data_IF_166677509374
#
_entry.id   IF_166677509374
#
_cell.length_a   1.000
_cell.length_b   1.000
_cell.length_c   1.000
_cell.angle_alpha   90.00
_cell.angle_beta   90.00
_cell.angle_gamma   90.00
#
_symmetry.space_group_name_H-M   'P 1'
#
loop_
_entity.id
_entity.type
_entity.pdbx_description
1 polymer ?
#
# COMPACT_ATOMS: atom_id res chain seq x y z
N UNK A 1 17.57 16.68 4.01
CA UNK A 1 15.90 16.66 3.53
C UNK A 1 15.84 14.55 3.71
N UNK A 2 14.65 14.49 4.94
CA UNK A 2 14.28 13.16 5.37
C UNK A 2 13.45 12.24 3.89
N UNK A 3 14.44 11.27 3.09
CA UNK A 3 13.88 10.24 2.66
C UNK A 3 12.43 9.95 3.08
N UNK A 4 11.47 9.47 1.95
CA UNK A 4 10.42 9.31 2.52
C UNK A 4 10.13 7.72 3.00
N UNK A 5 10.25 6.82 3.70
CA UNK A 5 10.12 5.77 3.73
C UNK A 5 9.13 4.98 3.48
N UNK A 6 8.67 4.06 3.95
CA UNK A 6 7.60 2.90 3.65
C UNK A 6 6.72 3.03 4.74
N UNK A 7 7.65 3.02 5.94
CA UNK A 7 6.71 2.63 7.35
C UNK A 7 5.93 4.27 7.47
N UNK A 8 6.98 5.39 6.86
CA UNK A 8 6.69 6.76 7.20
C UNK A 8 5.41 6.98 6.83
N UNK A 9 5.32 6.57 5.29
CA UNK A 9 4.04 6.99 4.47
C UNK A 9 2.87 6.02 4.52
N UNK A 10 3.04 5.04 5.21
CA UNK A 10 1.95 4.36 5.93
C UNK A 10 1.62 5.06 7.10
N UNK A 11 2.13 4.67 7.61
CA UNK A 11 1.68 5.83 9.20
C UNK A 11 1.18 7.11 8.40
N UNK A 12 1.45 7.94 7.95
CA UNK A 12 0.86 9.17 8.03
C UNK A 12 -0.12 8.57 6.91
N UNK A 13 -0.76 7.99 6.58
CA UNK A 13 -1.99 7.61 5.22
C UNK A 13 -2.94 6.97 6.41
N UNK A 14 -2.82 6.11 7.37
CA UNK A 14 -3.79 5.94 8.73
C UNK A 14 -3.60 7.34 9.20
N UNK A 15 -2.80 8.02 9.71
CA UNK A 15 -3.66 9.50 9.87
C UNK A 15 -4.59 10.11 8.98
N UNK A 16 -4.00 10.46 8.01
CA UNK A 16 -4.92 10.83 6.73
C UNK A 16 -6.45 10.59 7.00
N UNK A 17 -6.33 8.60 6.81
CA UNK A 17 -7.72 8.18 7.07
C UNK A 17 -8.06 8.43 8.67
N UNK A 18 -7.66 8.47 9.36
CA UNK A 18 -8.17 8.68 10.44
C UNK A 18 -8.88 10.23 10.33
N UNK A 19 -8.13 11.30 10.23
CA UNK A 19 -8.43 12.58 10.43
C UNK A 19 -9.94 12.84 9.47
N UNK A 20 -10.01 12.28 7.95
CA UNK A 20 -11.17 12.54 7.59
C UNK A 20 -12.65 11.26 7.64
N UNK A 21 -12.05 10.69 8.74
CA UNK A 21 -12.91 9.85 8.77
C UNK A 21 -13.92 10.38 10.09
N UNK A 22 -13.25 11.04 11.20
CA UNK A 22 -13.50 11.89 12.15
C UNK A 22 -14.37 12.94 11.97
N UNK A 23 -14.22 13.78 9.99
CA UNK A 23 -15.26 14.61 10.11
C UNK A 23 -15.07 15.65 10.46
N UNK A 24 -14.01 16.68 10.94
CA UNK A 24 -13.52 17.80 11.71
C UNK A 24 -12.83 18.84 10.74
N UNK A 25 -12.34 18.23 9.58
CA UNK A 25 -11.96 19.05 8.63
C UNK A 25 -12.82 19.85 8.25
N UNK A 26 -12.60 20.84 7.67
CA UNK A 26 -13.13 21.94 6.47
C UNK A 26 -12.84 20.98 5.27
N UNK A 27 -13.68 21.07 4.20
CA UNK A 27 -14.39 20.92 2.43
C UNK A 27 -12.50 20.98 2.23
N UNK A 28 -12.22 22.46 2.23
CA UNK A 28 -10.89 22.63 1.97
C UNK A 28 -9.81 21.76 2.60
N UNK A 29 -9.48 21.71 3.40
CA UNK A 29 -8.68 20.74 4.31
C UNK A 29 -8.70 19.25 3.71
N UNK A 30 -9.96 18.77 4.02
CA UNK A 30 -9.93 17.36 3.74
C UNK A 30 -9.79 17.06 1.81
N UNK A 31 -9.96 17.73 1.22
CA UNK A 31 -9.32 17.98 -0.14
C UNK A 31 -7.67 17.97 -0.36
N UNK A 32 -7.18 18.60 0.56
CA UNK A 32 -5.33 18.89 0.63
C UNK A 32 -5.13 17.45 0.88
N UNK A 33 -5.40 16.47 2.33
CA UNK A 33 -5.35 15.43 2.66
C UNK A 33 -5.32 14.45 2.11
N UNK A 34 -6.54 14.49 1.75
CA UNK A 34 -6.66 13.47 0.27
C UNK A 34 -6.23 13.50 -1.09
N UNK A 35 -5.36 14.52 -1.58
CA UNK A 35 -4.62 14.08 -2.73
C UNK A 35 -3.14 13.57 -1.98
N UNK A 36 -2.88 14.67 -0.78
CA UNK A 36 -1.66 13.68 -0.02
C UNK A 36 -1.72 12.24 0.08
N UNK A 37 -3.43 11.91 0.39
CA UNK A 37 -3.31 10.12 0.74
C UNK A 37 -3.16 9.87 -0.46
N UNK A 38 -3.65 9.84 -1.51
CA UNK A 38 -3.12 9.51 -3.09
C UNK A 38 -1.94 9.73 -3.23
N UNK A 39 -0.64 10.21 -3.41
CA UNK A 39 0.01 10.16 -3.43
C UNK A 39 1.08 9.55 -2.57
N UNK A 40 0.80 9.50 -1.14
CA UNK A 40 1.40 8.12 -0.52
C UNK A 40 0.73 6.71 -0.99
N UNK A 41 -0.22 6.91 -1.28
CA UNK A 41 -0.76 5.25 -1.69
C UNK A 41 -0.07 4.79 -3.21
N UNK A 42 0.01 5.36 -3.96
CA UNK A 42 1.01 5.31 -5.20
C UNK A 42 2.05 5.18 -4.47
N UNK A 43 2.83 5.76 -3.70
CA UNK A 43 3.95 5.21 -3.12
C UNK A 43 4.62 4.20 -2.88
N UNK A 44 3.51 3.68 -1.71
CA UNK A 44 3.16 2.71 -0.88
C UNK A 44 3.14 1.51 -1.54
N UNK A 45 2.16 1.46 -2.67
CA UNK A 45 2.10 0.51 -4.28
C UNK A 45 3.28 0.44 -4.86
N UNK A 46 3.82 1.47 -5.33
CA UNK A 46 5.05 1.45 -6.13
C UNK A 46 6.13 0.52 -5.26
N UNK A 47 6.50 0.87 -4.07
CA UNK A 47 7.30 0.04 -2.78
C UNK A 47 7.04 -1.20 -2.79
N UNK A 48 5.87 -1.81 -2.57
CA UNK A 48 5.63 -3.00 -2.65
C UNK A 48 5.70 -3.60 -3.84
N UNK A 49 5.42 -3.43 -5.09
CA UNK A 49 5.75 -3.94 -5.88
C UNK A 49 6.96 -4.18 -6.45
N UNK A 50 8.13 -3.11 -6.17
CA UNK A 50 9.47 -3.43 -5.93
C UNK A 50 10.19 -4.50 -5.30
N UNK A 51 9.14 -4.40 -4.01
CA UNK A 51 9.83 -5.33 -3.23
C UNK A 51 9.53 -7.26 -3.83
N UNK A 52 8.14 -7.31 -4.52
CA UNK A 52 7.71 -8.39 -4.64
C UNK A 52 8.38 -8.99 -5.62
N UNK A 53 9.24 -8.41 -6.99
CA UNK A 53 9.56 -8.55 -8.16
C UNK A 53 10.97 -8.73 -7.61
N UNK A 54 11.39 -7.98 -6.51
CA UNK A 54 13.16 -7.96 -6.24
C UNK A 54 12.77 -9.71 -5.55
N UNK A 55 11.89 -10.20 -4.52
CA UNK A 55 11.76 -11.66 -3.98
C UNK A 55 11.41 -12.70 -5.06
N UNK A 56 10.65 -12.34 -6.51
CA UNK A 56 10.67 -13.42 -7.17
C UNK A 56 12.11 -13.47 -8.28
N UNK A 57 12.73 -12.68 -8.31
CA UNK A 57 14.27 -12.63 -8.87
C UNK A 57 15.17 -13.28 -8.02
N UNK A 58 14.71 -13.27 -6.53
CA UNK A 58 15.92 -14.38 -5.37
C UNK A 58 15.65 -15.69 -5.97
N UNK A 59 13.75 -15.81 -5.45
CA UNK A 59 13.37 -17.09 -6.15
C UNK A 59 14.01 -17.81 -7.11
N UNK A 60 13.65 -17.50 -8.38
CA UNK A 60 14.29 -17.90 -9.80
C UNK A 60 16.00 -18.11 -9.73
N UNK A 61 16.27 -17.71 -9.21
CA UNK A 61 18.13 -17.89 -9.14
C UNK A 61 17.88 -18.87 -8.06
N UNK A 62 17.14 -19.76 -7.23
CA UNK A 62 17.62 -20.06 -5.91
C UNK A 62 16.91 -21.24 -6.51
N UNK A 63 16.04 -22.08 -8.04
CA UNK A 63 15.97 -23.31 -7.53
C UNK A 63 14.87 -24.29 -7.45
N UNK A 64 14.37 -23.54 -6.39
CA UNK A 64 12.72 -23.77 -6.27
C UNK A 64 11.81 -23.35 -5.93
N UNK A 65 10.55 -23.78 -6.34
CA UNK A 65 9.72 -22.85 -6.98
C UNK A 65 8.12 -24.17 -6.13
N UNK A 66 7.19 -22.52 -5.78
CA UNK A 66 6.11 -22.91 -5.51
C UNK A 66 5.62 -21.63 -5.71
N UNK A 67 5.55 -20.98 -7.40
CA UNK A 67 4.29 -19.75 -7.50
C UNK A 67 3.35 -19.84 -6.84
N UNK A 68 2.49 -19.20 -5.45
CA UNK A 68 1.65 -19.20 -5.46
C UNK A 68 0.85 -17.81 -5.80
N UNK A 69 0.60 -18.25 -6.85
CA UNK A 69 -0.20 -16.57 -6.86
C UNK A 69 -1.35 -16.49 -6.09
N UNK A 70 -0.66 -15.17 -5.30
CA UNK A 70 -2.02 -14.87 -4.41
C UNK A 70 -3.09 -14.11 -5.02
N UNK A 71 -4.24 -15.37 -5.38
CA UNK A 71 -5.33 -14.74 -5.76
C UNK A 71 -6.46 -14.37 -4.62
N UNK A 72 -6.65 -12.89 -4.87
CA UNK A 72 -7.47 -12.21 -3.75
C UNK A 72 -9.11 -12.76 -4.25
N UNK A 73 -9.30 -13.77 -4.75
CA UNK A 73 -11.05 -14.20 -4.95
C UNK A 73 -11.01 -15.90 -4.71
N UNK A 74 -12.28 -16.00 -4.15
CA UNK A 74 -12.83 -16.94 -3.70
C UNK A 74 -12.47 -17.13 -2.04
N UNK A 75 -13.14 -16.53 -1.61
CA UNK A 75 -14.16 -16.72 -0.20
C UNK A 75 -15.58 -17.28 -0.75
N UNK A 76 -16.06 -18.08 -1.83
CA UNK A 76 -17.12 -18.41 -2.54
C UNK A 76 -17.30 -19.45 -2.35
N UNK A 77 -17.85 -19.73 -0.58
CA UNK A 77 -18.58 -20.96 -0.13
C UNK A 77 -18.98 -22.09 -0.97
N UNK A 78 -18.85 -23.20 -1.38
CA UNK A 78 -19.12 -24.34 -1.41
C UNK A 78 -20.92 -24.56 -2.04
N UNK A 79 -20.68 -25.41 -2.79
CA UNK A 79 -22.15 -26.63 -2.71
C UNK A 79 -23.60 -25.96 -3.38
#
# INVERSE_FOLDING_TARGET
MAAKTFEKAIARLEEIVRNLEEGELTLGDSLKVFEEGMVLSRFCSDELESAEKKVTMLEKESGKYREVVFDMEEEGHGG
#
